data_IF_685939970321
#
_entry.id   IF_685939970321
#
_cell.length_a   1.000
_cell.length_b   1.000
_cell.length_c   1.000
_cell.angle_alpha   90.00
_cell.angle_beta   90.00
_cell.angle_gamma   90.00
#
_symmetry.space_group_name_H-M   'P 1'
#
loop_
_entity.id
_entity.type
_entity.pdbx_description
1 polymer ?
#
# COMPACT_ATOMS: atom_id res chain seq x y z
N UNK A 1 7.56 -21.95 -14.96
CA UNK A 1 8.30 -20.89 -14.80
C UNK A 1 8.67 -20.42 -13.08
N UNK A 2 9.51 -20.21 -12.48
CA UNK A 2 9.46 -20.15 -11.20
C UNK A 2 10.20 -18.86 -11.13
N UNK A 3 10.08 -18.63 -9.73
CA UNK A 3 11.05 -17.38 -9.03
C UNK A 3 11.93 -17.12 -9.31
N UNK A 4 12.92 -18.45 -9.29
CA UNK A 4 14.17 -18.14 -9.43
C UNK A 4 14.85 -17.99 -11.43
N UNK A 5 14.09 -18.60 -11.94
CA UNK A 5 13.51 -18.44 -13.65
C UNK A 5 13.37 -16.44 -13.90
N UNK A 6 12.31 -16.15 -13.10
CA UNK A 6 12.07 -14.69 -13.18
C UNK A 6 13.21 -14.19 -12.53
N UNK A 7 13.74 -14.46 -11.77
CA UNK A 7 14.94 -13.06 -11.72
C UNK A 7 16.12 -13.45 -12.31
N UNK A 8 16.31 -14.10 -12.69
CA UNK A 8 17.18 -14.60 -13.91
C UNK A 8 16.86 -13.44 -14.99
N UNK A 9 15.59 -13.82 -15.83
CA UNK A 9 15.26 -12.96 -16.99
C UNK A 9 15.34 -11.54 -16.27
N UNK A 10 15.16 -11.41 -15.39
CA UNK A 10 14.92 -9.68 -14.72
C UNK A 10 16.38 -9.32 -15.49
N UNK A 11 17.16 -9.91 -14.74
CA UNK A 11 19.07 -9.51 -15.13
C UNK A 11 18.94 -9.56 -16.07
N UNK A 12 18.60 -9.71 -17.30
CA UNK A 12 18.60 -9.50 -18.83
C UNK A 12 18.13 -8.64 -19.82
N UNK A 13 17.40 -7.62 -18.74
CA UNK A 13 16.79 -6.48 -18.97
C UNK A 13 17.11 -5.17 -18.99
N UNK A 14 17.01 -4.54 -19.95
CA UNK A 14 17.06 -3.31 -20.53
C UNK A 14 17.00 -2.15 -19.07
N UNK A 15 17.21 -1.06 -18.81
CA UNK A 15 16.97 -0.50 -18.24
C UNK A 15 15.53 0.28 -18.37
N UNK A 16 15.19 0.61 -19.49
CA UNK A 16 13.44 0.72 -19.95
C UNK A 16 12.42 -0.48 -19.76
N UNK A 17 12.83 -1.88 -19.82
CA UNK A 17 12.03 -2.50 -19.60
C UNK A 17 12.02 -3.32 -18.14
N UNK A 18 13.46 -3.15 -17.37
CA UNK A 18 13.38 -2.98 -16.07
C UNK A 18 12.36 -2.20 -15.45
N UNK A 19 12.37 -0.72 -15.65
CA UNK A 19 11.15 0.22 -15.12
C UNK A 19 10.28 -0.24 -15.64
N UNK A 20 9.36 -0.51 -16.65
CA UNK A 20 7.85 -0.90 -17.13
C UNK A 20 7.73 -1.87 -16.41
N UNK A 21 8.63 -3.19 -16.01
CA UNK A 21 8.46 -4.27 -15.21
C UNK A 21 8.39 -3.22 -13.38
N UNK A 22 9.04 -2.91 -13.32
CA UNK A 22 9.04 -2.21 -11.93
C UNK A 22 7.62 -1.45 -11.81
N UNK A 23 6.91 -0.66 -12.76
CA UNK A 23 5.94 -0.32 -12.46
C UNK A 23 4.78 -0.93 -12.77
N UNK A 24 4.67 -2.01 -13.85
CA UNK A 24 3.73 -2.82 -13.49
C UNK A 24 3.45 -3.88 -12.25
N UNK A 25 4.65 -4.27 -11.62
CA UNK A 25 4.51 -4.68 -10.19
C UNK A 25 4.24 -3.84 -9.30
N UNK A 26 4.38 -2.10 -9.19
CA UNK A 26 4.03 -1.31 -8.71
C UNK A 26 2.72 -1.57 -8.53
N UNK A 27 1.76 -1.21 -9.47
CA UNK A 27 0.22 -0.89 -9.75
C UNK A 27 0.15 -2.05 -8.99
N UNK A 28 -0.10 -3.53 -9.03
CA UNK A 28 -0.65 -4.37 -8.52
C UNK A 28 -0.25 -4.56 -6.74
N UNK A 29 0.53 -4.53 -6.28
CA UNK A 29 1.29 -3.62 -5.01
C UNK A 29 0.16 -3.06 -4.34
N UNK A 30 0.38 -1.93 -4.98
CA UNK A 30 -0.47 -0.25 -4.63
C UNK A 30 -2.29 -1.05 -4.83
N UNK A 31 -2.64 -1.55 -5.70
CA UNK A 31 -4.02 -2.32 -5.37
C UNK A 31 -4.15 -3.53 -4.34
N UNK A 32 -3.18 -3.85 -4.01
CA UNK A 32 -3.29 -5.11 -2.85
C UNK A 32 -3.54 -3.93 -1.45
N UNK A 33 -2.23 -3.34 -1.53
CA UNK A 33 -2.28 -2.54 -0.34
C UNK A 33 -3.85 -1.42 -0.17
N UNK A 34 -4.49 -0.68 -1.20
CA UNK A 34 -5.61 -0.10 -1.35
C UNK A 34 -6.67 -1.38 -0.36
N UNK A 35 -6.94 -2.57 -1.00
CA UNK A 35 -7.53 -3.30 -0.58
C UNK A 35 -7.83 -3.14 1.40
N UNK A 36 -6.10 -3.77 1.14
CA UNK A 36 -6.27 -3.74 2.51
C UNK A 36 -6.19 -2.78 3.80
N UNK A 37 -6.14 -1.40 3.10
CA UNK A 37 -6.51 -0.49 3.72
C UNK A 37 -7.63 -0.09 3.94
N UNK A 38 -8.61 -0.80 2.84
CA UNK A 38 -9.95 -0.89 2.98
C UNK A 38 -10.60 -1.71 4.06
N UNK A 39 -10.30 -3.03 3.84
CA UNK A 39 -10.04 -3.92 5.17
C UNK A 39 -9.94 -3.86 7.06
N UNK A 40 -8.48 -3.11 6.92
CA UNK A 40 -8.27 -2.71 8.14
C UNK A 40 -9.04 -1.62 8.61
N UNK A 41 -10.01 -0.49 7.75
CA UNK A 41 -10.67 0.46 8.41
C UNK A 41 -12.17 -0.03 8.28
N UNK A 42 -12.42 -1.50 8.12
CA UNK A 42 -13.87 -1.92 7.77
C UNK A 42 -14.14 -2.05 8.94
N UNK A 43 -15.41 -2.50 9.13
CA UNK A 43 -16.50 -2.18 10.66
C UNK A 43 -15.79 -3.34 11.89
N UNK A 44 -15.02 -4.27 11.38
CA UNK A 44 -14.21 -5.47 12.28
C UNK A 44 -13.29 -5.29 11.35
N UNK A 45 -12.46 -4.40 11.07
CA UNK A 45 -10.99 -4.17 10.61
C UNK A 45 -9.86 -3.72 11.47
N UNK A 46 -9.17 -4.03 11.97
CA UNK A 46 -7.80 -3.87 12.80
C UNK A 46 -7.52 -2.51 13.40
N UNK A 47 -7.74 -1.68 12.14
CA UNK A 47 -7.67 -0.14 12.49
C UNK A 47 -8.90 0.53 12.89
N UNK A 48 -10.43 -0.39 12.86
CA UNK A 48 -11.61 0.53 13.42
C UNK A 48 -10.99 1.30 14.69
N UNK A 49 -10.78 0.84 15.65
CA UNK A 49 -9.84 1.71 16.80
C UNK A 49 -9.57 2.74 16.72
N UNK A 50 -8.48 3.26 16.19
CA UNK A 50 -7.74 3.72 15.59
C UNK A 50 -8.43 4.68 14.64
N UNK A 51 -9.49 4.63 14.03
CA UNK A 51 -10.32 5.76 13.49
C UNK A 51 -11.32 6.22 14.23
N UNK A 52 -11.93 5.12 15.23
CA UNK A 52 -12.93 6.35 16.39
C UNK A 52 -11.81 7.32 17.05
N UNK A 53 -10.39 6.58 17.53
CA UNK A 53 -9.82 7.65 18.44
C UNK A 53 -9.30 8.58 17.92
N UNK A 54 -9.16 8.58 16.65
CA UNK A 54 -9.08 10.10 15.52
C UNK A 54 -10.26 10.81 15.27
N UNK A 55 -11.53 10.60 15.23
CA UNK A 55 -12.52 10.91 15.36
C UNK A 55 -12.88 11.74 16.62
N UNK A 56 -12.72 11.08 17.69
CA UNK A 56 -12.60 11.70 19.03
C UNK A 56 -11.38 13.22 19.55
N UNK A 57 -10.67 12.62 18.77
CA UNK A 57 -9.74 13.86 18.74
C UNK A 57 -9.79 15.05 18.04
N UNK A 58 -10.70 14.95 16.68
CA UNK A 58 -11.07 15.79 15.69
C UNK A 58 -12.13 16.66 17.11
N UNK A 59 -13.23 15.79 17.31
CA UNK A 59 -14.39 16.48 18.13
C UNK A 59 -14.03 17.46 19.53
N UNK A 60 -12.66 16.83 20.18
CA UNK A 60 -12.24 17.48 21.18
C UNK A 60 -11.39 18.37 20.76
N UNK A 61 -10.94 18.97 19.74
CA UNK A 61 -10.16 19.86 19.43
C UNK A 61 -8.64 19.51 19.66
N UNK A 62 -8.36 17.87 19.52
CA UNK A 62 -6.69 18.20 19.84
C UNK A 62 -5.86 17.49 18.99
N UNK A 63 -6.25 18.07 17.69
CA UNK A 63 -5.45 18.41 16.19
C UNK A 63 -4.23 19.62 16.43
N UNK A 64 -3.26 18.92 16.03
CA UNK A 64 -2.41 20.21 15.36
C UNK A 64 -2.55 20.62 14.03
N UNK A 65 -2.51 21.76 13.29
CA UNK A 65 -2.26 22.41 11.92
C UNK A 65 -0.88 21.90 11.20
N UNK A 66 -0.76 21.32 10.26
CA UNK A 66 0.34 20.53 9.62
C UNK A 66 1.06 21.91 9.64
N UNK A 67 2.57 21.78 9.59
CA UNK A 67 3.63 23.10 9.64
C UNK A 67 3.83 23.23 8.10
#
# INVERSE_FOLDING_TARGET
>A
MSLAEIKEAVETLSHCELAELAAFIRERENAAWDRQIDEDFAEDGRLRRVLEEVRENIRAGRLEELP
#
